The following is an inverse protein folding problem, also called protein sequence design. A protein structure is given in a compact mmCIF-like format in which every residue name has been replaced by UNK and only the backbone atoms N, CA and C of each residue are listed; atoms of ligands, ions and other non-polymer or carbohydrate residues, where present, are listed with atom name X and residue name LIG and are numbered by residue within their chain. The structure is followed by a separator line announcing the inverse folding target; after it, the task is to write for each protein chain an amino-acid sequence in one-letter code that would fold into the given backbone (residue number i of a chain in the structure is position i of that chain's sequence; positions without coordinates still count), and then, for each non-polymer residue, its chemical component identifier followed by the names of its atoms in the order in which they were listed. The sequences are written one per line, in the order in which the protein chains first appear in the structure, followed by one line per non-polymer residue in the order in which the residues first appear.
data_IF_177485737125
#
_entry.id   IF_177485737125
#
_cell.length_a   1.000
_cell.length_b   1.000
_cell.length_c   1.000
_cell.angle_alpha   90.00
_cell.angle_beta   90.00
_cell.angle_gamma   90.00
#
_symmetry.space_group_name_H-M   'P 1'
#
loop_
_entity.id
_entity.type
_entity.pdbx_description
1 polymer ?
#
# COMPACT_ATOMS: atom_id res chain seq x y z
N UNK A 1 -8.93 12.33 -0.62
CA UNK A 1 -9.08 12.84 0.65
C UNK A 1 -7.84 13.03 1.24
N UNK A 2 -7.67 12.88 2.92
CA UNK A 2 -6.32 13.75 3.26
C UNK A 2 -5.72 12.90 4.25
N UNK A 3 -5.03 11.71 3.69
CA UNK A 3 -4.69 11.30 5.03
C UNK A 3 -3.37 11.44 6.06
N UNK A 4 -3.03 12.95 5.37
CA UNK A 4 -1.99 13.53 6.37
C UNK A 4 -2.23 14.11 7.79
N UNK A 5 -3.48 14.23 7.54
CA UNK A 5 -4.20 14.97 8.54
C UNK A 5 -4.65 14.09 9.95
N UNK A 6 -4.96 12.61 9.69
CA UNK A 6 -5.03 11.88 10.42
C UNK A 6 -3.23 11.53 11.08
N UNK A 7 -2.74 11.21 9.83
CA UNK A 7 -1.05 10.85 10.62
C UNK A 7 -0.64 11.74 11.42
N UNK A 8 -0.98 13.74 11.13
CA UNK A 8 -0.50 14.49 12.26
C UNK A 8 -1.31 14.37 13.87
N UNK A 9 -2.74 13.77 13.84
CA UNK A 9 -2.85 13.77 15.34
C UNK A 9 -2.33 12.02 15.65
N UNK A 10 -2.05 11.39 15.30
CA UNK A 10 -1.15 10.55 15.52
C UNK A 10 -0.01 10.37 16.49
N UNK A 11 0.76 11.76 15.64
CA UNK A 11 2.12 12.33 15.97
C UNK A 11 1.96 12.80 17.22
N UNK A 12 0.66 13.32 17.83
CA UNK A 12 0.58 14.14 19.48
C UNK A 12 0.57 12.99 19.95
N UNK A 13 -0.15 11.77 19.63
CA UNK A 13 -0.31 11.18 20.47
C UNK A 13 0.53 9.73 20.91
N UNK A 14 1.43 9.58 20.33
CA UNK A 14 2.40 8.57 20.14
C UNK A 14 3.97 8.88 20.00
N UNK A 15 4.72 8.33 20.43
CA UNK A 15 6.30 9.04 20.73
C UNK A 15 7.27 7.95 19.80
N UNK A 16 6.72 6.71 19.64
CA UNK A 16 8.25 6.08 19.31
C UNK A 16 7.37 4.99 17.84
N UNK A 17 5.83 5.24 17.81
CA UNK A 17 6.12 4.16 16.35
C UNK A 17 5.99 5.15 15.58
N UNK A 18 6.44 4.24 13.89
CA UNK A 18 6.83 4.80 12.88
C UNK A 18 4.88 5.20 12.26
N UNK A 19 4.96 5.68 11.44
CA UNK A 19 3.32 6.36 11.03
C UNK A 19 3.76 6.12 9.12
N UNK A 20 2.68 5.04 8.92
CA UNK A 20 2.74 5.17 7.35
C UNK A 20 1.96 5.79 6.82
N UNK A 21 1.93 6.40 5.65
CA UNK A 21 0.86 6.85 4.90
C UNK A 21 0.99 6.11 3.76
N UNK A 22 -0.38 5.04 3.93
CA UNK A 22 -0.01 3.96 2.49
C UNK A 22 -1.55 4.24 1.68
N UNK A 23 -1.32 5.42 0.99
CA UNK A 23 -0.71 6.16 -0.17
C UNK A 23 -0.83 7.40 -0.46
N UNK A 24 -0.41 8.35 -0.58
CA UNK A 24 -0.21 9.76 -1.53
C UNK A 24 -0.44 9.21 -3.15
N UNK A 25 -1.60 9.62 -3.68
CA UNK A 25 -1.67 9.90 -4.66
C UNK A 25 -0.93 10.63 -5.81
N UNK A 26 -0.07 10.81 -6.50
CA UNK A 26 0.90 11.29 -6.92
C UNK A 26 0.62 11.93 -7.82
N UNK A 27 0.02 11.20 -8.94
CA UNK A 27 -0.34 11.90 -10.51
C UNK A 27 -1.77 13.08 -10.62
N UNK A 28 -2.63 12.70 -9.26
CA UNK A 28 -3.97 13.18 -9.25
C UNK A 28 -3.59 15.06 -8.49
N UNK A 29 -2.61 15.29 -8.54
CA UNK A 29 -2.19 16.97 -7.81
C UNK A 29 -1.57 17.57 -9.64
N UNK A 30 -2.00 18.73 -9.11
CA UNK A 30 -1.23 19.82 -9.72
C UNK A 30 0.18 20.40 -9.31
N UNK A 31 0.68 20.14 -8.57
CA UNK A 31 1.90 20.80 -8.16
C UNK A 31 2.29 19.53 -7.07
N UNK A 32 3.32 18.69 -7.16
CA UNK A 32 4.21 17.75 -6.34
C UNK A 32 4.47 18.38 -5.35
N UNK A 33 4.94 19.81 -4.99
CA UNK A 33 5.83 20.18 -4.15
C UNK A 33 5.24 20.41 -2.95
N UNK A 34 3.32 20.09 -3.11
CA UNK A 34 2.68 20.45 -1.49
C UNK A 34 2.66 18.71 -0.98
N UNK A 35 2.91 17.91 -1.77
CA UNK A 35 2.94 16.53 -1.16
C UNK A 35 5.12 16.61 -0.66
N UNK A 36 5.73 16.93 -1.51
CA UNK A 36 7.12 16.70 -0.83
C UNK A 36 7.07 17.87 0.41
N UNK A 37 6.53 19.28 0.94
CA UNK A 37 6.32 19.61 1.76
C UNK A 37 5.38 19.11 2.92
N UNK A 38 4.31 18.52 2.77
CA UNK A 38 3.20 17.55 3.29
C UNK A 38 3.89 16.63 4.54
N UNK A 39 5.03 15.99 3.36
CA UNK A 39 5.74 14.95 4.28
C UNK A 39 6.66 15.14 4.91
N UNK A 40 7.72 16.66 4.39
CA UNK A 40 8.68 16.97 5.15
C UNK A 40 8.47 18.05 6.47
N UNK A 41 6.80 18.63 6.72
CA UNK A 41 6.41 19.02 7.56
C UNK A 41 5.83 17.89 8.87
N UNK A 42 5.51 16.97 8.16
CA UNK A 42 5.25 15.81 9.19
C UNK A 42 6.41 15.00 9.69
N UNK A 43 7.29 15.06 8.48
CA UNK A 43 8.57 14.38 9.08
C UNK A 43 9.14 14.80 10.46
N UNK A 44 9.54 16.01 10.22
CA UNK A 44 9.59 17.22 11.20
C UNK A 44 8.61 17.61 12.54
N UNK A 45 7.71 17.18 12.35
CA UNK A 45 6.89 17.19 13.82
C UNK A 45 6.95 15.89 14.09
N UNK A 46 7.06 14.68 13.65
CA UNK A 46 7.36 13.19 14.23
C UNK A 46 8.74 12.95 14.78
N UNK A 47 9.57 13.86 14.29
CA UNK A 47 10.75 13.63 14.16
C UNK A 47 12.01 12.21 13.62
N UNK A 48 11.11 12.18 12.37
CA UNK A 48 11.45 11.41 11.73
C UNK A 48 10.92 9.61 11.66
N UNK A 49 9.76 9.82 12.07
CA UNK A 49 9.20 8.51 12.26
C UNK A 49 8.11 8.18 11.29
N UNK A 50 7.87 9.42 9.76
CA UNK A 50 7.05 8.98 8.80
C UNK A 50 7.62 8.51 7.97
N UNK A 51 6.66 7.72 7.24
CA UNK A 51 6.75 6.41 5.92
C UNK A 51 6.10 7.32 5.24
N UNK A 52 6.79 7.43 3.92
CA UNK A 52 5.60 8.49 2.34
C UNK A 52 5.73 6.87 1.54
N UNK A 53 4.36 6.18 1.52
CA UNK A 53 3.55 5.55 0.56
C UNK A 53 3.10 6.24 -0.44
N UNK A 54 3.44 6.14 -1.28
CA UNK A 54 3.28 6.71 -3.19
C UNK A 54 2.27 5.59 -3.47
N UNK A 55 1.25 6.59 -4.64
CA UNK A 55 0.63 5.40 -5.28
C UNK A 55 -0.14 6.40 -6.42
N UNK A 56 -0.41 5.31 -7.65
CA UNK A 56 -0.61 6.39 -8.62
C UNK A 56 -2.16 7.12 -8.61
N UNK A 57 -2.90 6.33 -7.47
CA UNK A 57 -4.39 6.83 -6.86
C UNK A 57 -5.23 5.74 -8.05
N UNK A 58 -6.83 5.51 -7.73
CA UNK A 58 -7.52 4.33 -8.18
C UNK A 58 -8.35 5.04 -9.24
N UNK A 59 -8.96 3.99 -10.61
CA UNK A 59 -9.37 4.28 -11.26
C UNK A 59 -10.56 5.49 -11.20
N UNK A 60 -11.48 5.65 -9.55
CA UNK A 60 -12.26 6.50 -9.74
C UNK A 60 -11.92 7.37 -9.18
N UNK A 61 -10.78 7.55 -8.84
CA UNK A 61 -10.28 9.12 -8.63
C UNK A 61 -9.84 10.08 -9.37
N UNK A 62 -9.72 9.07 -11.15
CA UNK A 62 -9.30 9.82 -11.84
C UNK A 62 -10.84 10.81 -12.57
N UNK A 63 -11.75 9.76 -12.29
CA UNK A 63 -13.04 10.39 -12.55
C UNK A 63 -13.77 11.54 -11.71
N UNK A 64 -13.33 11.73 -10.18
CA UNK A 64 -13.45 12.35 -9.42
C UNK A 64 -12.32 13.99 -9.63
N UNK A 65 -10.90 13.39 -10.08
CA UNK A 65 -10.01 14.71 -9.95
C UNK A 65 -9.99 15.74 -11.34
N UNK A 66 -10.94 14.87 -12.42
CA UNK A 66 -10.51 15.19 -13.99
C UNK A 66 -9.48 15.28 -14.31
N UNK A 67 -8.08 14.36 -13.82
CA UNK A 67 -7.20 13.73 -14.45
C UNK A 67 -7.50 13.18 -15.39
N UNK A 68 -6.44 13.19 -16.68
CA UNK A 68 -6.21 12.13 -17.84
C UNK A 68 -5.41 10.82 -17.23
N UNK A 69 -6.10 10.29 -16.73
CA UNK A 69 -5.61 8.39 -16.37
C UNK A 69 -4.82 7.85 -17.68
N UNK A 70 -4.56 7.79 -18.81
CA UNK A 70 -3.54 7.71 -19.80
C UNK A 70 -2.18 8.34 -19.18
N UNK A 71 -2.32 9.66 -18.63
CA UNK A 71 -0.88 9.56 -17.96
C UNK A 71 -0.41 9.68 -16.89
N UNK A 72 -1.47 8.42 -15.83
CA UNK A 72 -0.87 8.34 -14.75
C UNK A 72 0.29 7.96 -14.60
N UNK A 73 1.14 6.56 -15.51
CA UNK A 73 2.76 6.47 -14.95
C UNK A 73 3.46 7.86 -15.07
N UNK A 74 3.68 8.28 -16.37
CA UNK A 74 4.62 9.73 -16.48
C UNK A 74 4.21 9.99 -15.63
N UNK A 75 3.02 11.14 -14.84
CA UNK A 75 2.65 12.01 -13.71
C UNK A 75 3.53 11.14 -12.70
N UNK A 76 2.77 9.84 -12.62
CA UNK A 76 3.20 9.21 -11.01
C UNK A 76 5.02 9.74 -10.89
N UNK A 77 5.84 8.84 -12.05
CA UNK A 77 7.42 8.91 -12.01
C UNK A 77 7.95 10.55 -12.16
N UNK A 78 7.40 10.99 -12.63
CA UNK A 78 7.72 12.73 -12.76
C UNK A 78 7.36 13.36 -11.56
N UNK A 79 6.59 13.37 -11.00
CA UNK A 79 6.12 14.23 -9.49
C UNK A 79 6.82 13.13 -8.39
N UNK A 80 7.12 11.61 -8.53
CA UNK A 80 8.14 11.22 -7.83
C UNK A 80 9.74 11.62 -7.62
N UNK A 81 9.92 12.02 -9.19
CA UNK A 81 11.77 12.32 -9.27
C UNK A 81 11.79 14.10 -8.77
N UNK A 82 10.43 14.55 -8.61
CA UNK A 82 10.47 16.21 -8.53
C UNK A 82 10.57 16.17 -6.81
N UNK A 83 9.49 15.48 -6.30
CA UNK A 83 9.54 15.05 -4.69
C UNK A 83 11.11 14.79 -3.83
N UNK A 84 11.35 13.59 -4.57
CA UNK A 84 12.73 13.41 -4.35
C UNK A 84 14.07 14.45 -4.47
N UNK A 85 13.97 15.04 -5.75
CA UNK A 85 14.99 15.70 -5.69
C UNK A 85 14.49 17.04 -4.84
N UNK A 86 13.49 17.89 -4.67
CA UNK A 86 13.10 18.88 -3.69
C UNK A 86 13.38 18.06 -2.24
N UNK A 87 13.88 17.07 -1.98
CA UNK A 87 14.18 16.76 -0.64
C UNK A 87 15.84 16.50 -0.32
N UNK A 88 16.32 16.32 -1.66
CA UNK A 88 17.76 15.99 -1.14
C UNK A 88 18.44 17.00 -2.26
N UNK A 89 18.36 17.16 -3.08
CA UNK A 89 19.18 18.42 -3.65
C UNK A 89 19.01 19.98 -2.72
N UNK A 90 19.95 20.97 -2.23
CA UNK A 90 19.83 21.94 -2.20
C UNK A 90 19.46 23.25 -3.23
N UNK A 91 18.07 23.60 -2.76
CA UNK A 91 17.64 24.79 -3.57
C UNK A 91 18.49 25.96 -3.67
N UNK A 92 17.61 27.33 -4.56
CA UNK A 92 16.49 26.61 -5.36
C UNK A 92 16.98 25.85 -6.69
N UNK A 93 16.52 25.54 -7.44
CA UNK A 93 16.63 24.61 -8.83
C UNK A 93 15.50 24.84 -9.26
N UNK A 94 15.64 24.60 -11.11
CA UNK A 94 14.47 24.46 -12.06
C UNK A 94 14.06 22.98 -12.03
N UNK A 95 12.89 22.77 -12.16
CA UNK A 95 12.51 21.35 -12.85
C UNK A 95 11.54 21.39 -14.34
N UNK A 96 12.13 20.85 -15.06
CA UNK A 96 11.39 20.82 -16.49
C UNK A 96 10.77 19.54 -16.93
N UNK A 97 9.66 18.74 -16.82
CA UNK A 97 9.29 17.99 -17.12
C UNK A 97 8.03 17.91 -18.34
N UNK A 98 7.41 16.80 -18.82
CA UNK A 98 6.53 16.90 -19.66
C UNK A 98 5.20 17.18 -19.28
N UNK A 99 4.88 16.75 -17.27
CA UNK A 99 3.63 16.76 -16.79
C UNK A 99 3.51 18.33 -16.10
N UNK A 100 5.09 18.31 -15.24
CA UNK A 100 5.60 19.24 -13.86
C UNK A 100 6.66 20.45 -14.87
N UNK A 101 6.33 21.57 -14.95
CA UNK A 101 7.16 22.55 -14.52
C UNK A 101 7.25 23.80 -13.74
N UNK A 102 8.82 23.50 -13.42
CA UNK A 102 8.96 24.73 -12.11
C UNK A 102 10.13 25.60 -12.56
N UNK A 103 9.82 26.87 -12.31
CA UNK A 103 11.49 27.89 -12.81
C UNK A 103 12.21 27.69 -11.21
N UNK A 104 11.60 27.49 -9.78
CA UNK A 104 11.87 28.00 -8.91
C UNK A 104 11.86 27.12 -7.71
N UNK A 105 12.42 25.60 -7.21
CA UNK A 105 12.08 24.66 -6.20
C UNK A 105 12.89 25.23 -5.18
N UNK A 106 12.34 25.54 -4.04
CA UNK A 106 12.78 25.62 -3.34
C UNK A 106 12.00 25.17 -1.94
N UNK A 107 12.42 23.78 -1.12
CA UNK A 107 11.44 22.61 -0.31
C UNK A 107 11.61 23.77 1.11
N UNK A 108 10.88 24.23 1.58
CA UNK A 108 11.20 24.71 3.26
C UNK A 108 9.51 23.37 4.07
N UNK A 109 9.94 23.19 5.20
CA UNK A 109 11.12 22.69 5.50
C UNK A 109 11.23 21.31 5.05
N UNK A 110 13.10 21.19 5.54
CA UNK A 110 13.75 20.24 4.39
C UNK A 110 13.21 18.90 5.74
N UNK A 111 13.19 17.59 4.94
CA UNK A 111 12.78 16.19 6.01
C UNK A 111 13.72 16.42 7.11
N UNK A 112 13.53 15.58 7.77
CA UNK A 112 14.26 15.65 9.27
C UNK A 112 14.97 14.43 9.27
N UNK A 113 14.54 13.19 8.53
CA UNK A 113 15.34 11.80 8.13
C UNK A 113 16.59 12.15 6.60
N UNK A 114 17.14 11.85 6.92
CA UNK A 114 18.29 11.73 5.81
C UNK A 114 18.47 10.71 5.03
N UNK A 115 18.44 10.49 3.79
CA UNK A 115 18.38 11.36 3.12
C UNK A 115 17.00 12.25 2.19
N UNK A 116 16.17 11.14 3.00
CA UNK A 116 14.37 11.54 3.03
C UNK A 116 13.70 10.74 4.12
N UNK A 117 12.15 10.87 4.58
CA UNK A 117 11.69 9.85 4.86
C UNK A 117 12.03 8.40 3.92
N UNK A 118 11.86 6.89 4.42
CA UNK A 118 11.80 5.77 3.48
C UNK A 118 10.19 5.71 2.84
N UNK A 119 10.51 5.96 1.15
CA UNK A 119 9.58 5.47 0.62
C UNK A 119 9.12 3.98 0.32
N UNK A 120 7.48 3.87 0.87
CA UNK A 120 7.07 2.11 0.21
C UNK A 120 5.98 3.03 -1.24
N UNK A 121 5.70 1.54 -1.86
CA UNK A 121 5.03 2.02 -3.18
C UNK A 121 3.86 0.50 -2.64
N UNK A 122 2.72 0.83 -2.24
CA UNK A 122 1.70 0.03 -1.85
C UNK A 122 0.68 -0.11 -3.69
N UNK A 123 0.31 -1.17 -3.63
CA UNK A 123 -0.15 -1.50 -5.08
C UNK A 123 -1.13 -2.81 -5.15
N UNK A 124 -2.42 -2.75 -5.53
CA UNK A 124 -3.28 -3.87 -6.14
C UNK A 124 -2.60 -4.55 -7.01
N UNK A 125 -1.11 -4.22 -8.04
CA UNK A 125 -1.22 -5.01 -8.82
C UNK A 125 -0.89 -4.23 -9.99
N UNK A 126 0.50 -4.00 -10.53
CA UNK A 126 0.92 -3.96 -11.91
C UNK A 126 2.69 -4.02 -12.02
N UNK A 127 2.84 -5.09 -13.19
CA UNK A 127 4.02 -5.35 -13.70
C UNK A 127 4.50 -4.29 -13.80
N UNK A 128 4.21 -2.46 -14.38
CA UNK A 128 4.91 -1.84 -14.61
C UNK A 128 5.58 -0.84 -13.65
N UNK A 129 4.51 -1.20 -12.39
CA UNK A 129 4.83 -0.10 -10.96
C UNK A 129 6.12 -0.97 -10.41
N UNK A 130 5.78 -2.55 -9.93
CA UNK A 130 6.72 -2.98 -9.79
C UNK A 130 8.09 -3.41 -10.07
N UNK A 131 8.36 -3.42 -11.53
CA UNK A 131 9.65 -3.24 -12.44
C UNK A 131 9.79 -1.50 -12.19
N UNK A 132 9.48 -0.59 -11.92
CA UNK A 132 9.49 0.39 -11.51
C UNK A 132 10.56 0.77 -10.11
N UNK A 133 9.46 0.39 -9.24
CA UNK A 133 9.83 -0.01 -7.66
C UNK A 133 11.38 -0.67 -7.71
N UNK A 134 11.38 -1.87 -8.49
CA UNK A 134 12.70 -2.95 -8.04
C UNK A 134 13.76 -2.13 -9.31
N UNK A 135 13.32 -0.90 -9.49
CA UNK A 135 15.18 -0.57 -10.10
C UNK A 135 16.12 -0.38 -9.30
N UNK A 136 17.55 -0.12 -9.68
CA UNK A 136 18.19 -0.09 -8.85
C UNK A 136 18.63 1.19 -7.84
N UNK A 137 18.32 1.87 -8.31
CA UNK A 137 18.15 3.59 -7.91
C UNK A 137 16.93 3.54 -6.66
N UNK A 138 16.28 2.77 -7.14
CA UNK A 138 15.31 2.99 -5.87
C UNK A 138 15.02 1.93 -4.88
N UNK A 139 14.71 0.73 -5.26
CA UNK A 139 14.71 -0.75 -4.84
C UNK A 139 13.77 -0.47 -3.65
N UNK A 140 12.79 0.36 -3.93
CA UNK A 140 11.80 0.47 -2.77
C UNK A 140 10.76 -0.79 -2.51
N UNK A 141 9.87 -0.71 -1.18
CA UNK A 141 9.24 -1.68 -0.38
C UNK A 141 8.33 -1.43 -1.86
N UNK A 142 7.89 -3.27 -1.49
CA UNK A 142 6.68 -2.50 -2.64
C UNK A 142 5.63 -3.73 -1.69
N UNK A 143 4.66 -3.26 -1.69
CA UNK A 143 3.62 -3.34 -0.53
C UNK A 143 2.51 -4.00 -1.10
N UNK A 144 1.98 -5.19 -1.33
CA UNK A 144 0.62 -5.45 -2.30
C UNK A 144 -0.53 -5.76 -0.91
N UNK A 145 -1.17 -5.25 -1.78
CA UNK A 145 -2.37 -4.63 -0.57
C UNK A 145 -3.83 -6.00 -1.04
N UNK A 146 -4.65 -5.83 -0.36
CA UNK A 146 -6.08 -6.55 -0.71
C UNK A 146 -6.29 -7.49 -1.42
N UNK A 147 -5.34 -8.33 -1.83
CA UNK A 147 -4.91 -9.32 -3.20
C UNK A 147 -5.13 -10.81 -2.22
N UNK A 148 -5.21 -12.19 -3.10
CA UNK A 148 -5.13 -13.39 -2.37
C UNK A 148 -3.65 -13.59 -2.80
N UNK A 149 -3.71 -14.81 -1.74
CA UNK A 149 -2.16 -15.39 -1.57
C UNK A 149 -1.40 -15.65 -2.77
N UNK A 150 -2.04 -16.27 -3.85
CA UNK A 150 -1.45 -16.13 -5.25
C UNK A 150 -1.01 -15.03 -5.89
N UNK A 151 -2.21 -13.65 -6.24
CA UNK A 151 -1.36 -12.41 -6.19
C UNK A 151 -0.50 -11.73 -6.13
N UNK A 152 -0.56 -11.80 -4.45
CA UNK A 152 1.11 -11.81 -3.55
C UNK A 152 2.00 -12.52 -3.66
N UNK A 153 2.37 -13.57 -4.05
CA UNK A 153 3.29 -14.63 -4.20
C UNK A 153 3.37 -14.25 -5.06
N UNK A 154 2.84 -13.84 -6.55
CA UNK A 154 3.28 -13.72 -8.48
C UNK A 154 3.88 -12.15 -8.55
N UNK A 155 3.31 -11.07 -7.86
CA UNK A 155 4.05 -10.05 -7.59
C UNK A 155 5.61 -9.63 -6.27
N UNK A 156 5.15 -10.53 -6.14
CA UNK A 156 7.00 -10.58 -5.10
C UNK A 156 7.42 -11.48 -5.70
N UNK A 157 7.32 -12.29 -6.93
CA UNK A 157 8.27 -13.27 -7.74
C UNK A 157 8.66 -12.21 -8.81
N UNK A 158 7.54 -11.28 -9.35
CA UNK A 158 7.86 -10.48 -10.64
C UNK A 158 9.03 -9.38 -9.93
N UNK A 159 8.74 -9.07 -8.71
CA UNK A 159 9.80 -8.10 -8.04
C UNK A 159 11.20 -8.84 -7.67
N UNK A 160 11.32 -9.88 -7.47
CA UNK A 160 12.53 -10.73 -7.47
C UNK A 160 13.23 -10.88 -8.93
N UNK A 161 12.30 -11.31 -9.82
CA UNK A 161 12.74 -11.04 -10.96
C UNK A 161 13.57 -10.02 -11.76
N UNK A 162 12.86 -9.18 -11.90
CA UNK A 162 13.07 -7.78 -12.22
C UNK A 162 14.63 -6.95 -11.30
N UNK A 163 14.58 -7.54 -10.13
CA UNK A 163 16.11 -7.34 -9.26
C UNK A 163 16.93 -7.88 -10.06
N UNK A 164 16.72 -9.19 -10.46
CA UNK A 164 17.76 -10.02 -10.52
C UNK A 164 17.94 -9.53 -12.61
N UNK A 165 17.01 -9.30 -12.87
CA UNK A 165 17.58 -8.65 -14.41
C UNK A 165 17.98 -7.31 -14.09
N UNK A 166 18.62 -6.71 -12.75
CA UNK A 166 18.99 -5.41 -12.78
C UNK A 166 20.45 -6.27 -11.67
N UNK A 167 20.61 -6.91 -11.63
CA UNK A 167 21.94 -7.74 -11.15
C UNK A 167 21.95 -7.42 -9.53
N UNK A 168 20.86 -7.58 -9.02
CA UNK A 168 20.76 -7.88 -7.57
C UNK A 168 19.52 -8.88 -6.61
N UNK A 169 19.93 -9.15 -5.77
CA UNK A 169 19.22 -10.36 -5.00
C UNK A 169 18.11 -9.22 -4.23
N UNK A 170 16.88 -9.09 -4.44
CA UNK A 170 15.83 -8.59 -3.03
C UNK A 170 16.02 -9.31 -2.01
N UNK A 171 15.97 -8.19 -1.02
CA UNK A 171 15.62 -8.58 0.52
C UNK A 171 14.16 -8.66 0.66
N UNK A 172 14.18 -9.39 2.05
CA UNK A 172 12.85 -9.47 2.47
C UNK A 172 11.81 -8.29 2.92
N UNK A 173 12.52 -7.14 3.45
CA UNK A 173 12.55 -5.88 3.61
C UNK A 173 11.58 -4.87 2.52
N UNK A 174 12.12 -5.14 1.45
CA UNK A 174 11.72 -4.76 -0.36
C UNK A 174 10.09 -5.46 -0.88
N UNK A 175 9.85 -6.82 0.03
CA UNK A 175 8.54 -7.48 0.04
C UNK A 175 7.55 -7.18 0.94
N UNK A 176 6.61 -6.27 1.11
CA UNK A 176 5.32 -6.04 1.60
C UNK A 176 3.96 -7.09 1.33
N UNK A 177 3.30 -7.34 2.49
CA UNK A 177 1.92 -8.03 2.19
C UNK A 177 1.56 -6.76 3.36
N UNK A 178 -0.05 -6.41 2.26
CA UNK A 178 -1.30 -6.18 4.02
C UNK A 178 -2.62 -6.86 3.90
N UNK A 179 -2.87 -6.97 4.67
CA UNK A 179 -3.92 -8.05 4.85
C UNK A 179 -4.82 -7.65 6.04
N UNK A 180 -6.44 -7.72 6.09
CA UNK A 180 -7.03 -8.00 7.19
C UNK A 180 -7.05 -8.97 7.69
N UNK A 181 -6.44 -8.72 9.06
CA UNK A 181 -6.24 -9.62 10.41
C UNK A 181 -7.23 -9.72 11.62
N UNK A 182 -8.13 -10.48 12.42
CA UNK A 182 -8.76 -10.58 12.97
C UNK A 182 -8.65 -11.71 13.95
N UNK A 183 -8.62 -11.78 15.43
CA UNK A 183 -8.29 -12.59 16.07
C UNK A 183 -9.20 -12.97 17.18
N UNK A 184 -9.56 -13.94 17.27
CA UNK A 184 -10.43 -14.58 18.82
C UNK A 184 -9.68 -15.59 19.22
N UNK A 185 -10.33 -16.10 20.64
CA UNK A 185 -9.67 -16.87 21.37
C UNK A 185 -10.35 -18.59 20.01
N UNK A 186 -11.30 -18.73 19.39
CA UNK A 186 -11.29 -20.00 18.45
C UNK A 186 -11.96 -19.42 16.61
N UNK A 187 -11.44 -20.23 16.22
CA UNK A 187 -11.63 -20.23 14.59
C UNK A 187 -13.08 -19.59 14.72
N UNK A 188 -14.08 -20.24 15.03
CA UNK A 188 -15.41 -20.56 15.05
C UNK A 188 -15.45 -18.74 15.69
N UNK A 189 -15.35 -18.54 16.97
CA UNK A 189 -15.70 -17.15 17.62
C UNK A 189 -14.97 -15.85 16.51
N UNK A 190 -14.02 -15.98 16.00
CA UNK A 190 -12.88 -15.25 14.93
C UNK A 190 -14.19 -14.69 13.91
N UNK A 191 -14.70 -15.64 13.47
CA UNK A 191 -15.54 -16.02 12.04
C UNK A 191 -16.78 -15.13 12.49
N UNK A 192 -17.52 -15.69 13.50
CA UNK A 192 -18.65 -14.71 14.10
C UNK A 192 -18.89 -13.68 13.91
N UNK A 193 -17.76 -12.82 14.69
CA UNK A 193 -17.52 -11.92 15.27
C UNK A 193 -17.07 -10.65 13.86
N UNK A 194 -16.06 -11.55 12.98
CA UNK A 194 -15.44 -10.41 11.87
C UNK A 194 -15.82 -10.74 10.65
N UNK A 195 -16.60 -11.83 10.62
CA UNK A 195 -17.48 -12.31 9.06
C UNK A 195 -18.31 -11.34 8.29
N UNK A 196 -19.31 -11.04 9.28
CA UNK A 196 -19.81 -9.61 8.24
C UNK A 196 -19.06 -8.42 7.63
N UNK A 197 -18.05 -8.02 9.06
CA UNK A 197 -17.46 -7.16 8.67
C UNK A 197 -16.36 -7.04 7.22
N UNK A 198 -15.87 -8.32 7.24
CA UNK A 198 -14.48 -8.71 6.25
C UNK A 198 -15.68 -8.26 4.69
N UNK A 199 -16.47 -9.48 4.92
CA UNK A 199 -17.62 -9.04 3.89
C UNK A 199 -18.03 -7.65 3.33
N UNK A 200 -18.30 -7.24 4.17
CA UNK A 200 -18.75 -5.60 3.75
C UNK A 200 -17.70 -4.95 3.65
N UNK A 201 -16.29 -5.00 4.28
CA UNK A 201 -14.97 -4.44 3.33
C UNK A 201 -15.37 -5.00 2.17
N UNK A 202 -15.23 -5.88 1.38
CA UNK A 202 -14.99 -6.64 -0.08
C UNK A 202 -15.93 -6.28 -1.03
N UNK A 203 -17.42 -6.39 -0.12
CA UNK A 203 -18.57 -6.54 -0.97
C UNK A 203 -18.86 -5.03 -1.00
N UNK A 204 -18.82 -4.20 -0.20
CA UNK A 204 -19.72 -2.88 -0.44
C UNK A 204 -18.60 -1.85 -0.34
N UNK A 205 -17.43 -1.79 0.87
CA UNK A 205 -16.51 -0.56 0.29
C UNK A 205 -15.75 -0.93 -0.78
N UNK A 206 -14.85 -1.67 -0.95
CA UNK A 206 -14.34 -1.92 -2.00
C UNK A 206 -14.60 -1.98 -3.50
N UNK A 207 -15.58 -2.80 -3.06
CA UNK A 207 -16.43 -3.02 -4.59
C UNK A 207 -17.01 -1.89 -5.45
N UNK A 208 -16.09 -1.98 -7.18
CA UNK A 208 -16.55 -0.62 -7.62
C UNK A 208 -16.94 -1.39 -8.92
N UNK A 209 -18.21 -0.41 -9.94
CA UNK A 209 -17.76 -1.02 -11.44
C UNK A 209 -16.74 -1.37 -12.36
N UNK A 210 -16.72 -1.68 -13.49
CA UNK A 210 -15.90 -1.63 -13.91
C UNK A 210 -15.61 -0.58 -14.76
N UNK A 211 -16.01 0.22 -15.20
CA UNK A 211 -15.48 1.73 -15.75
C UNK A 211 -15.22 2.51 -14.24
N UNK A 212 -15.42 2.06 -13.37
CA UNK A 212 -15.09 2.88 -11.86
C UNK A 212 -13.23 2.49 -11.80
N UNK A 213 -12.98 1.18 -12.08
CA UNK A 213 -11.89 0.78 -11.63
C UNK A 213 -11.00 1.32 -12.53
N UNK A 214 -11.60 0.78 -13.84
CA UNK A 214 -10.75 0.45 -15.18
C UNK A 214 -11.15 1.87 -15.95
N UNK A 215 -11.13 3.42 -15.78
CA UNK A 215 -11.13 4.41 -16.65
C UNK A 215 -10.43 3.97 -18.12
N UNK A 216 -10.60 4.46 -19.03
CA UNK A 216 -9.91 4.12 -20.27
C UNK A 216 -8.36 4.80 -20.25
N UNK A 217 -7.22 4.13 -20.45
CA UNK A 217 -5.86 4.97 -20.61
C UNK A 217 -5.88 4.50 -19.24
N UNK A 218 -6.43 4.17 -18.17
CA UNK A 218 -5.63 3.79 -16.73
C UNK A 218 -4.40 2.81 -16.31
N UNK A 219 -4.22 1.70 -17.66
CA UNK A 219 -3.78 0.92 -17.26
C UNK A 219 -2.82 0.53 -18.66
N UNK A 220 -1.70 -0.26 -18.56
CA UNK A 220 -1.63 -0.72 -20.13
C UNK A 220 -2.84 -1.53 -21.08
N UNK A 221 -2.17 -1.93 -22.23
CA UNK A 221 -3.21 -3.22 -23.06
C UNK A 221 -2.55 -4.17 -22.03
N UNK A 222 -1.05 -4.71 -21.93
CA UNK A 222 -0.73 -6.18 -21.11
C UNK A 222 -1.48 -6.02 -19.97
N UNK A 223 -1.25 -5.02 -19.01
CA UNK A 223 -2.19 -5.12 -17.48
C UNK A 223 -3.37 -5.42 -17.84
N UNK A 224 -3.95 -4.84 -18.56
CA UNK A 224 -5.50 -5.42 -19.00
C UNK A 224 -5.76 -6.39 -19.13
N UNK A 225 -4.85 -6.82 -20.44
CA UNK A 225 -4.94 -8.36 -20.78
C UNK A 225 -5.03 -9.37 -19.44
N UNK A 226 -3.87 -8.88 -18.90
CA UNK A 226 -4.05 -9.86 -17.25
C UNK A 226 -4.81 -9.58 -16.10
N UNK A 227 -5.66 -8.91 -16.47
CA UNK A 227 -6.97 -8.61 -15.37
C UNK A 227 -8.45 -9.15 -15.62
N UNK A 228 -8.27 -8.95 -17.61
CA UNK A 228 -9.31 -9.58 -17.65
C UNK A 228 -9.42 -11.41 -17.62
N UNK A 229 -7.87 -11.80 -18.22
CA UNK A 229 -7.97 -13.20 -18.18
C UNK A 229 -7.94 -13.63 -16.51
N UNK A 230 -7.39 -13.05 -15.35
CA UNK A 230 -8.03 -13.46 -14.08
C UNK A 230 -9.13 -13.51 -13.83
N UNK A 231 -10.00 -11.76 -14.11
CA UNK A 231 -11.34 -12.30 -13.93
C UNK A 231 -12.24 -13.26 -14.53
N UNK A 232 -12.01 -13.74 -15.51
CA UNK A 232 -12.35 -14.46 -15.96
C UNK A 232 -12.03 -16.20 -15.68
N UNK A 233 -11.31 -16.29 -15.28
CA UNK A 233 -11.18 -17.49 -14.22
C UNK A 233 -11.43 -17.61 -12.77
N UNK A 234 -11.72 -16.42 -12.29
CA UNK A 234 -12.40 -16.35 -10.52
C UNK A 234 -14.01 -16.50 -10.49
N UNK A 235 -14.79 -16.66 -11.48
CA UNK A 235 -16.05 -16.48 -11.52
C UNK A 235 -16.87 -14.99 -11.63
N UNK A 236 -16.37 -14.21 -12.42
CA UNK A 236 -16.38 -12.92 -11.80
C UNK A 236 -17.86 -12.28 -11.24
N UNK A 237 -17.86 -11.99 -10.10
CA UNK A 237 -18.93 -11.02 -9.45
C UNK A 237 -19.67 -11.73 -8.34
N UNK A 238 -19.56 -12.78 -8.22
CA UNK A 238 -20.21 -13.53 -6.53
C UNK A 238 -19.98 -12.51 -5.64
N UNK A 239 -20.89 -12.61 -4.52
CA UNK A 239 -20.42 -12.14 -3.35
C UNK A 239 -19.57 -12.85 -2.83
N UNK A 240 -18.18 -12.36 -2.07
CA UNK A 240 -16.94 -12.93 -0.92
C UNK A 240 -17.54 -12.99 -0.39
N UNK A 241 -17.55 -14.79 0.66
CA UNK A 241 -18.07 -14.81 2.02
C UNK A 241 -16.50 -14.64 2.59
N UNK A 242 -17.09 -15.06 4.12
CA UNK A 242 -15.59 -15.25 4.97
C UNK A 242 -14.98 -16.38 4.80
N UNK A 243 -15.36 -17.32 4.28
CA UNK A 243 -14.64 -18.73 3.95
C UNK A 243 -13.55 -18.38 2.79
N UNK A 244 -13.98 -17.86 1.80
CA UNK A 244 -13.67 -17.74 0.49
C UNK A 244 -12.59 -16.94 0.45
N UNK A 245 -12.76 -15.53 1.62
CA UNK A 245 -11.50 -14.82 1.73
C UNK A 245 -10.63 -15.33 2.49
N UNK A 246 -10.90 -16.21 3.72
CA UNK A 246 -9.62 -17.14 4.67
C UNK A 246 -9.40 -17.75 3.40
N UNK A 247 -9.76 -18.49 2.33
CA UNK A 247 -8.68 -19.59 1.90
C UNK A 247 -7.99 -19.55 1.08
N UNK A 248 -8.52 -18.36 0.09
CA UNK A 248 -7.81 -17.62 -1.00
C UNK A 248 -6.70 -17.03 -0.19
N UNK A 249 -6.58 -16.24 1.10
CA UNK A 249 -5.17 -15.72 2.36
C UNK A 249 -5.69 -14.50 1.84
N UNK A 250 -6.72 -13.86 1.23
CA UNK A 250 -6.95 -12.55 0.97
C UNK A 250 -6.91 -11.55 2.40
N UNK A 251 -7.82 -12.86 3.74
CA UNK A 251 -7.70 -12.11 5.23
C UNK A 251 -7.70 -13.57 6.11
N UNK A 252 -6.95 -12.94 7.01
CA UNK A 252 -6.14 -14.05 7.92
C UNK A 252 -7.54 -14.05 9.62
N UNK A 253 -8.51 -14.61 9.11
CA UNK A 253 -9.65 -14.48 10.39
C UNK A 253 -9.44 -16.20 11.25
N UNK A 254 -9.17 -16.05 12.87
CA UNK A 254 -9.28 -17.13 13.32
C UNK A 254 -8.48 -17.20 14.69
N UNK A 255 -8.52 -18.28 15.34
CA UNK A 255 -7.50 -18.43 16.67
C UNK A 255 -6.01 -17.39 16.45
N UNK A 256 -5.01 -17.59 17.86
CA UNK A 256 -3.83 -17.03 17.54
C UNK A 256 -3.19 -18.05 16.85
N UNK A 257 -3.70 -19.31 16.95
CA UNK A 257 -2.71 -20.25 16.46
C UNK A 257 -2.89 -20.42 14.66
N UNK A 258 -4.07 -20.30 14.33
CA UNK A 258 -4.58 -20.31 12.89
C UNK A 258 -4.02 -19.22 12.12
N UNK A 259 -4.08 -18.03 12.89
CA UNK A 259 -3.86 -16.63 12.32
C UNK A 259 -1.56 -16.73 12.18
N UNK A 260 -1.18 -17.08 12.84
CA UNK A 260 -0.06 -17.48 13.26
C UNK A 260 0.43 -18.25 11.82
N UNK A 261 -0.29 -19.36 11.94
CA UNK A 261 0.42 -20.37 10.57
C UNK A 261 0.08 -19.93 9.48
N UNK A 262 -0.94 -18.61 9.14
CA UNK A 262 -1.51 -18.17 8.10
C UNK A 262 -0.19 -16.95 7.56
N UNK A 263 0.51 -16.58 9.08
CA UNK A 263 1.47 -15.53 8.49
C UNK A 263 2.43 -16.24 8.00
N UNK A 264 2.66 -17.22 8.85
CA UNK A 264 4.11 -18.40 8.20
C UNK A 264 4.19 -19.18 7.24
N UNK A 265 2.88 -19.51 6.86
CA UNK A 265 2.59 -20.33 5.44
C UNK A 265 2.76 -18.81 4.04
N UNK A 266 2.30 -17.78 4.65
CA UNK A 266 2.88 -16.64 3.66
C UNK A 266 3.78 -15.71 3.29
N UNK A 267 4.74 -16.15 4.38
CA UNK A 267 6.06 -15.82 5.10
C UNK A 267 7.32 -17.09 3.90
N UNK A 268 7.03 -18.10 4.26
CA UNK A 268 7.42 -19.46 3.49
C UNK A 268 7.45 -19.21 2.14
N UNK A 269 5.94 -18.95 1.52
CA UNK A 269 5.58 -18.97 0.29
C UNK A 269 6.02 -17.76 -0.75
N UNK A 270 6.29 -16.36 -0.09
CA UNK A 270 6.33 -15.27 -0.50
C UNK A 270 7.79 -14.57 0.05
N UNK A 271 8.81 -14.61 1.04
CA UNK A 271 9.40 -14.47 1.57
C UNK A 271 9.14 -12.67 2.17
N UNK A 272 8.25 -12.59 2.37
CA UNK A 272 7.87 -10.63 2.77
C UNK A 272 8.22 -10.76 4.05
N UNK A 273 9.22 -9.31 4.01
CA UNK A 273 9.59 -8.70 5.52
C UNK A 273 8.60 -7.46 5.85
N UNK A 274 7.81 -7.23 5.43
CA UNK A 274 6.90 -6.31 5.99
C UNK A 274 5.52 -6.91 5.88
N UNK A 275 4.91 -7.02 7.20
CA UNK A 275 3.97 -7.50 7.28
C UNK A 275 2.61 -6.12 7.69
N UNK A 276 1.80 -5.53 6.96
CA UNK A 276 0.91 -4.22 7.53
C UNK A 276 -0.64 -5.13 7.53
N UNK A 277 -0.82 -5.19 9.05
CA UNK A 277 -1.62 -5.77 9.69
C UNK A 277 -2.98 -5.06 9.66
N UNK A 278 -4.42 -4.87 8.75
CA UNK A 278 -4.99 -4.39 8.92
C UNK A 278 -6.24 -4.86 10.25
N UNK A 279 -6.26 -4.22 11.47
CA UNK A 279 -6.78 -4.81 12.92
C UNK A 279 -8.23 -3.99 12.66
N UNK A 280 -8.27 -3.42 12.30
CA UNK A 280 -9.68 -2.29 12.01
C UNK A 280 -10.20 -2.97 10.62
N UNK A 281 -11.29 -3.21 9.70
CA UNK A 281 -11.91 -3.48 9.00
C UNK A 281 -13.15 -3.35 8.94
N UNK A 282 -14.04 -3.09 7.49
CA UNK A 282 -15.28 -2.93 7.35
C UNK A 282 -15.91 -2.06 8.47
N UNK A 283 -17.11 -2.92 9.24
CA UNK A 283 -17.69 -2.34 9.85
C UNK A 283 -17.90 -2.83 11.77
N UNK A 284 -16.58 -3.48 12.01
CA UNK A 284 -15.97 -3.57 13.54
C UNK A 284 -16.33 -2.50 14.04
N UNK A 285 -17.02 -2.69 15.26
CA UNK A 285 -17.10 -2.07 16.00
C UNK A 285 -15.49 -1.60 17.11
N UNK A 286 -15.56 -0.66 17.67
CA UNK A 286 -14.29 -0.15 18.34
C UNK A 286 -14.16 -1.10 19.45
N UNK A 287 -14.90 -1.96 20.22
CA UNK A 287 -14.59 -3.28 20.88
C UNK A 287 -13.34 -3.60 20.20
N UNK A 288 -14.50 -4.66 19.21
CA UNK A 288 -14.23 -5.68 19.00
C UNK A 288 -12.64 -5.42 18.39
N UNK A 289 -12.74 -4.11 17.19
CA UNK A 289 -11.01 -3.73 16.89
C UNK A 289 -10.29 -3.51 18.02
N UNK A 290 -10.23 -2.91 19.18
CA UNK A 290 -9.29 -3.15 20.42
C UNK A 290 -9.33 -3.94 20.78
N UNK A 291 -10.16 -5.10 21.16
CA UNK A 291 -9.92 -6.70 21.38
C UNK A 291 -9.08 -7.49 20.48
N UNK A 292 -9.28 -7.48 19.03
CA UNK A 292 -8.08 -7.82 18.12
C UNK A 292 -7.05 -7.51 17.64
N UNK A 293 -6.73 -6.00 18.62
CA UNK A 293 -5.68 -5.18 18.64
C UNK A 293 -4.59 -5.79 20.02
N UNK A 294 -5.84 -6.04 20.71
CA UNK A 294 -4.86 -6.69 22.20
C UNK A 294 -4.16 -8.49 22.15
N UNK A 295 -5.17 -9.09 21.05
CA UNK A 295 -4.87 -10.48 21.15
C UNK A 295 -4.12 -10.72 19.93
N UNK A 296 -4.17 -9.71 18.69
CA UNK A 296 -2.95 -9.71 17.97
C UNK A 296 -1.75 -9.56 19.01
N UNK A 297 -1.40 -8.86 19.66
CA UNK A 297 0.01 -7.87 20.13
C UNK A 297 0.58 -8.79 21.01
N UNK A 298 -0.72 -9.59 22.16
CA UNK A 298 -0.38 -10.62 23.36
C UNK A 298 0.23 -12.05 22.40
N UNK A 299 -0.46 -12.63 21.66
CA UNK A 299 -0.72 -13.61 21.11
C UNK A 299 -0.33 -13.91 20.04
N UNK A 300 0.13 -12.73 19.36
CA UNK A 300 0.80 -13.52 17.64
C UNK A 300 1.97 -12.47 17.53
N UNK A 301 1.65 -11.59 17.77
CA UNK A 301 3.06 -10.39 17.79
C UNK A 301 4.90 -11.00 18.32
N UNK A 302 4.62 -11.73 19.57
CA UNK A 302 5.59 -11.88 20.51
C UNK A 302 6.31 -13.34 19.46
N UNK A 303 5.47 -14.43 18.56
CA UNK A 303 6.19 -15.39 18.00
C UNK A 303 6.66 -15.23 16.26
N UNK A 304 6.39 -13.23 16.33
CA UNK A 304 6.28 -13.59 14.90
C UNK A 304 8.41 -12.43 15.10
N UNK A 305 8.63 -11.99 15.85
CA UNK A 305 10.31 -11.81 16.18
C UNK A 305 11.03 -12.71 16.59
N UNK A 306 12.11 -12.59 15.57
CA UNK A 306 13.63 -13.52 16.12
C UNK A 306 13.84 -12.89 17.34
#
# INVERSE_FOLDING_TARGET
PAPNLIASALIQRTSRVQIAILGRALPLVNNPIYIAEEFAMLDNLSKGRIIAGFVRGIGSEYHSSGTNPYFSHERFHEAHDLIVRAWTEPGPFAFHGDHFSLQYVNLWPRPYQSPHPPIWIPSQGSSETVAWASHPDRKYPFLVTFSSADLVARYHNTYRERAREYGYEAASEQLGWACPIYVAETDERARAEAGHAVETLFNDFLRQTFEMLMPPGYTSMGSMKNFISSRRGLGGGGKMTVEGLVESGTALIGSPKTVLAGIERMRERTGFGILVSLLQFGVLSDELTRRNMDLFASEVMPHLRD
#
